data_IF_942152364070
#
_entry.id   IF_942152364070
#
_cell.length_a   1.000
_cell.length_b   1.000
_cell.length_c   1.000
_cell.angle_alpha   90.00
_cell.angle_beta   90.00
_cell.angle_gamma   90.00
#
_symmetry.space_group_name_H-M   'P 1'
#
loop_
_entity.id
_entity.type
_entity.pdbx_description
1 polymer ?
#
# COMPACT_ATOMS: atom_id res chain seq x y z
N UNK A 1 -29.74 8.90 -5.98
CA UNK A 1 -28.89 9.16 -4.60
C UNK A 1 -28.80 8.63 -3.64
N UNK A 2 -29.79 7.94 -3.35
CA UNK A 2 -29.56 6.77 -1.65
C UNK A 2 -28.55 5.99 -2.20
N UNK A 3 -28.90 5.32 -3.48
CA UNK A 3 -28.16 4.12 -4.38
C UNK A 3 -26.52 4.67 -4.39
N UNK A 4 -26.25 6.12 -4.59
CA UNK A 4 -24.75 6.78 -4.90
C UNK A 4 -24.18 6.68 -3.13
N UNK A 5 -24.71 7.01 -2.07
CA UNK A 5 -24.45 7.18 -0.69
C UNK A 5 -24.50 5.92 -0.45
N UNK A 6 -25.27 4.80 -0.55
CA UNK A 6 -24.90 3.50 -0.35
C UNK A 6 -23.55 2.85 -0.86
N UNK A 7 -23.09 2.93 -2.20
CA UNK A 7 -21.73 2.69 -2.89
C UNK A 7 -20.96 3.10 -2.45
N UNK A 8 -20.48 4.77 -2.08
CA UNK A 8 -19.78 5.72 -1.22
C UNK A 8 -19.64 4.79 -0.14
N UNK A 9 -20.43 4.50 0.72
CA UNK A 9 -20.24 3.89 1.67
C UNK A 9 -19.41 2.62 1.59
N UNK A 10 -20.26 1.84 0.73
CA UNK A 10 -19.45 0.00 0.11
C UNK A 10 -17.64 0.65 -0.09
N UNK A 11 -17.61 1.47 -1.04
CA UNK A 11 -15.87 1.82 -0.95
C UNK A 11 -15.47 2.16 0.52
N UNK A 12 -16.08 2.93 1.16
CA UNK A 12 -15.63 3.23 2.24
C UNK A 12 -14.98 2.44 2.90
N UNK A 13 -15.52 1.40 3.48
CA UNK A 13 -15.83 -0.28 3.84
C UNK A 13 -14.52 -1.10 3.30
N UNK A 14 -14.25 -0.92 2.06
CA UNK A 14 -13.29 -1.82 1.08
C UNK A 14 -11.80 -0.79 1.85
N UNK A 15 -11.77 0.63 1.64
CA UNK A 15 -10.78 1.55 2.03
C UNK A 15 -9.85 1.33 3.11
N UNK A 16 -10.97 1.10 3.96
CA UNK A 16 -11.00 0.98 5.16
C UNK A 16 -10.34 -0.56 5.59
N UNK A 17 -10.79 -1.90 4.84
CA UNK A 17 -10.46 -2.93 5.25
C UNK A 17 -8.63 -3.24 4.54
N UNK A 18 -8.47 -2.64 3.53
CA UNK A 18 -7.26 -2.67 2.62
C UNK A 18 -6.37 -1.52 3.52
N UNK A 19 -6.85 -0.98 4.31
CA UNK A 19 -6.29 0.23 4.65
C UNK A 19 -5.37 0.03 6.45
N UNK A 20 -6.35 -0.74 6.85
CA UNK A 20 -6.17 -1.51 8.31
C UNK A 20 -5.38 -2.64 8.25
N UNK A 21 -5.76 -3.49 7.15
CA UNK A 21 -4.51 -4.31 6.79
C UNK A 21 -3.41 -4.09 6.34
N UNK A 22 -3.27 -3.02 5.87
CA UNK A 22 -1.76 -2.61 5.27
C UNK A 22 -0.73 -1.98 6.01
N UNK A 23 -1.66 -1.20 7.37
CA UNK A 23 -1.19 -0.41 8.39
C UNK A 23 -0.83 -1.54 9.22
N UNK A 24 -1.75 -2.72 9.50
CA UNK A 24 -1.08 -3.51 10.88
C UNK A 24 0.11 -4.53 10.42
N UNK A 25 -0.07 -4.43 9.15
CA UNK A 25 1.06 -5.78 8.45
C UNK A 25 3.01 -4.92 8.60
N UNK A 26 3.49 -6.19 10.06
CA UNK A 26 4.52 -5.67 10.29
C UNK A 26 5.63 -6.26 9.25
N UNK A 27 4.97 -7.25 8.31
CA UNK A 27 5.88 -8.25 7.21
C UNK A 27 5.98 -7.14 5.86
N UNK A 28 5.17 -6.58 5.70
CA UNK A 28 5.30 -5.32 4.79
C UNK A 28 5.98 -4.09 5.21
N UNK A 29 5.98 -3.76 6.32
CA UNK A 29 6.14 -2.67 6.88
C UNK A 29 8.34 -2.90 6.93
N UNK A 30 8.67 -4.49 7.78
CA UNK A 30 9.92 -4.50 7.32
C UNK A 30 10.47 -4.85 5.69
N UNK A 31 9.47 -5.57 4.96
CA UNK A 31 10.05 -5.50 3.17
C UNK A 31 9.89 -4.27 2.69
N UNK A 32 9.09 -3.36 2.36
CA UNK A 32 9.11 -2.41 1.66
C UNK A 32 9.31 -0.66 2.45
N UNK A 33 9.24 -0.97 4.36
CA UNK A 33 9.37 0.33 4.87
C UNK A 33 8.33 0.74 5.06
N UNK A 34 8.49 1.83 5.99
CA UNK A 34 7.57 2.88 6.58
C UNK A 34 6.69 3.28 5.99
N UNK A 35 6.95 4.00 4.65
CA UNK A 35 6.15 4.06 3.81
C UNK A 35 5.13 3.35 3.09
N UNK A 36 4.67 2.57 3.70
CA UNK A 36 3.62 1.52 3.44
C UNK A 36 2.45 1.43 4.43
N UNK A 37 2.82 2.03 5.88
CA UNK A 37 1.84 2.62 6.83
C UNK A 37 1.29 4.20 6.18
N UNK A 38 2.15 4.75 5.71
CA UNK A 38 1.41 6.12 6.03
C UNK A 38 0.45 5.45 4.47
N UNK A 39 0.83 4.91 3.22
CA UNK A 39 -0.23 4.37 2.11
C UNK A 39 -1.60 3.68 2.63
N UNK A 40 -1.61 2.81 3.39
CA UNK A 40 -2.20 2.29 4.49
C UNK A 40 -3.18 3.28 5.71
N UNK A 41 -2.52 3.68 5.71
CA UNK A 41 -2.46 5.31 6.97
C UNK A 41 -4.13 6.46 6.11
N UNK A 42 -3.01 6.52 4.91
CA UNK A 42 -3.95 7.30 3.62
C UNK A 42 -5.12 6.64 3.19
N UNK A 43 -5.35 5.44 3.01
CA UNK A 43 -6.61 4.82 2.70
C UNK A 43 -7.63 4.98 3.92
N UNK A 44 -7.31 4.47 4.94
CA UNK A 44 -7.94 4.64 6.62
C UNK A 44 -8.69 5.95 6.09
N UNK A 45 -7.84 6.98 6.38
CA UNK A 45 -8.32 8.49 6.31
C UNK A 45 -9.42 8.71 4.79
N UNK A 46 -9.10 8.03 4.15
CA UNK A 46 -10.10 8.43 2.93
C UNK A 46 -11.17 7.58 3.09
N UNK A 47 -11.35 6.73 4.15
CA UNK A 47 -12.31 5.79 4.13
C UNK A 47 -13.48 6.63 5.23
N UNK A 48 -12.65 7.47 6.03
CA UNK A 48 -13.43 7.93 6.93
C UNK A 48 -14.42 9.66 6.16
N UNK A 49 -13.44 10.27 5.08
CA UNK A 49 -14.19 11.26 4.48
C UNK A 49 -15.21 10.67 3.70
N UNK A 50 -15.23 9.70 3.05
CA UNK A 50 -16.03 9.13 1.66
C UNK A 50 -17.56 9.13 2.44
N UNK A 51 -17.76 8.57 3.40
CA UNK A 51 -19.65 8.91 4.42
C UNK A 51 -19.80 10.19 4.78
N UNK A 52 -18.75 11.23 4.77
CA UNK A 52 -18.93 12.44 5.25
C UNK A 52 -19.62 13.59 3.47
N UNK A 53 -18.83 13.33 2.46
CA UNK A 53 -19.40 13.69 1.37
C UNK A 53 -20.68 13.23 1.21
N UNK A 54 -20.74 11.48 0.87
CA UNK A 54 -21.84 11.33 0.97
C UNK A 54 -23.18 11.60 1.53
N UNK A 55 -22.88 12.14 2.71
CA UNK A 55 -23.83 12.62 3.74
C UNK A 55 -24.42 13.80 3.17
N UNK A 56 -23.63 14.68 2.44
CA UNK A 56 -23.77 16.43 2.03
C UNK A 56 -24.83 15.88 1.04
N UNK A 57 -23.68 14.62 -0.16
CA UNK A 57 -24.35 14.54 -1.27
C UNK A 57 -25.95 13.77 -1.49
N UNK A 58 -26.09 13.28 -0.31
CA UNK A 58 -27.81 12.98 0.27
C UNK A 58 -28.24 14.18 0.32
N UNK A 59 -28.05 14.59 1.48
CA UNK A 59 -28.57 16.05 2.20
C UNK A 59 -29.53 16.78 0.82
N UNK A 60 -27.95 17.47 0.37
CA UNK A 60 -27.89 17.84 -1.01
C UNK A 60 -29.04 17.01 -2.17
N UNK A 61 -29.01 15.59 -2.59
CA UNK A 61 -30.23 15.24 -3.04
C UNK A 61 -31.40 15.60 -2.92
N UNK A 62 -31.62 15.09 -1.00
CA UNK A 62 -32.85 14.93 -1.04
C UNK A 62 -34.05 16.70 -0.79
N UNK A 63 -33.01 17.71 -0.14
CA UNK A 63 -33.64 19.02 0.29
C UNK A 63 -33.61 20.35 -0.97
N UNK A 64 -33.05 19.77 -2.45
CA UNK A 64 -32.96 20.38 -3.48
C UNK A 64 -31.99 21.45 -3.17
N UNK A 65 -31.40 21.12 -2.45
CA UNK A 65 -29.86 22.00 -2.32
C UNK A 65 -29.32 22.14 -3.25
N UNK A 66 -28.69 23.55 -4.53
CA UNK A 66 -27.30 23.36 -4.98
C UNK A 66 -26.48 23.49 -4.56
N UNK A 67 -26.41 24.61 -3.64
CA UNK A 67 -24.63 24.29 -2.94
C UNK A 67 -24.27 23.12 -2.29
N UNK A 68 -25.19 22.32 -2.06
CA UNK A 68 -24.93 21.06 -1.25
C UNK A 68 -24.22 20.29 -2.26
N UNK A 69 -25.18 20.44 -3.23
CA UNK A 69 -24.46 19.52 -4.24
C UNK A 69 -22.92 19.63 -4.95
N UNK A 70 -23.09 21.46 -4.70
CA UNK A 70 -21.84 21.52 -5.40
C UNK A 70 -20.66 21.45 -4.28
N UNK A 71 -20.94 21.65 -3.06
CA UNK A 71 -20.07 21.41 -2.06
C UNK A 71 -19.77 19.78 -2.11
N UNK A 72 -20.34 19.03 -2.41
CA UNK A 72 -20.52 17.04 -2.61
C UNK A 72 -19.43 17.33 -4.20
N UNK A 73 -19.51 17.59 -5.37
CA UNK A 73 -18.71 17.91 -6.34
C UNK A 73 -17.58 18.31 -5.96
N UNK A 74 -16.68 19.14 -4.54
CA UNK A 74 -15.46 19.52 -4.83
C UNK A 74 -14.87 18.61 -3.66
N UNK A 75 -16.23 17.81 -3.27
CA UNK A 75 -15.21 16.99 -2.37
C UNK A 75 -15.04 15.69 -2.55
N UNK A 76 -15.93 15.26 -3.54
CA UNK A 76 -15.48 14.02 -4.36
C UNK A 76 -14.17 14.27 -5.81
N UNK A 77 -14.38 15.80 -6.02
CA UNK A 77 -12.66 15.79 -7.15
C UNK A 77 -11.77 15.45 -5.82
N UNK A 78 -11.82 16.64 -4.79
CA UNK A 78 -10.99 16.31 -3.17
C UNK A 78 -10.68 14.51 -3.21
N UNK A 79 -11.43 13.87 -3.07
CA UNK A 79 -11.29 12.53 -2.87
C UNK A 79 -10.64 11.90 -3.91
N UNK A 80 -11.36 12.35 -4.78
CA UNK A 80 -10.25 11.63 -6.38
C UNK A 80 -8.83 11.89 -6.52
N UNK A 81 -8.66 13.06 -6.16
CA UNK A 81 -6.98 13.64 -5.88
C UNK A 81 -6.03 12.76 -4.80
N UNK A 82 -6.82 13.02 -3.98
CA UNK A 82 -6.04 11.69 -2.63
C UNK A 82 -5.43 10.62 -2.94
N UNK A 83 -6.71 10.07 -3.18
CA UNK A 83 -7.47 8.34 -3.71
C UNK A 83 -6.11 8.36 -4.90
N UNK A 84 -6.04 9.19 -5.96
CA UNK A 84 -4.67 8.96 -6.77
C UNK A 84 -3.88 9.00 -6.24
N UNK A 85 -2.87 10.15 -5.41
CA UNK A 85 -1.89 10.85 -4.97
C UNK A 85 -1.78 9.15 -3.64
N UNK A 86 -2.58 8.77 -2.97
CA UNK A 86 -2.24 7.91 -2.25
C UNK A 86 -1.76 6.64 -2.62
N UNK A 87 -3.21 6.07 -3.90
CA UNK A 87 -2.57 5.08 -4.68
C UNK A 87 -1.14 4.29 -5.36
N UNK A 88 -1.33 6.29 -6.00
CA UNK A 88 0.35 5.95 -6.95
C UNK A 88 1.56 5.75 -6.15
N UNK A 89 1.73 6.82 -5.16
CA UNK A 89 2.93 6.55 -3.92
C UNK A 89 2.90 5.09 -3.68
N UNK A 90 1.80 4.46 -3.55
CA UNK A 90 1.79 2.92 -3.30
C UNK A 90 2.48 2.21 -4.49
N UNK A 91 1.93 2.39 -5.46
CA UNK A 91 2.40 1.63 -6.79
C UNK A 91 4.25 1.93 -7.09
N UNK A 92 4.44 3.10 -6.54
CA UNK A 92 6.09 3.88 -6.52
C UNK A 92 6.56 3.23 -5.49
N UNK A 93 6.40 2.67 -4.54
CA UNK A 93 6.85 1.70 -3.12
C UNK A 93 7.00 0.05 -3.52
N UNK A 94 6.28 -0.41 -4.55
CA UNK A 94 5.99 -1.52 -5.15
C UNK A 94 7.63 -1.47 -5.92
N UNK A 95 7.49 -0.50 -6.35
CA UNK A 95 8.74 -0.86 -7.73
C UNK A 95 10.15 -1.36 -7.08
N UNK A 96 10.49 -2.17 -8.12
CA UNK A 96 12.15 -2.90 -7.18
C UNK A 96 12.81 -1.38 -7.83
N UNK A 97 13.81 -1.29 -6.96
CA UNK A 97 15.35 -0.82 -7.20
C UNK A 97 16.04 -0.94 -8.60
N UNK A 98 16.17 -2.60 -8.23
CA UNK A 98 16.63 -3.51 -9.53
C UNK A 98 15.94 -4.39 -9.68
N UNK A 99 16.14 -4.03 -11.36
CA UNK A 99 15.03 -5.27 -12.32
C UNK A 99 15.20 -6.82 -10.98
N UNK A 100 13.60 -7.60 -11.79
CA UNK A 100 14.03 -8.44 -11.34
C UNK A 100 14.91 -9.77 -11.61
N UNK A 101 15.24 -9.48 -12.94
CA UNK A 101 16.09 -10.27 -13.75
C UNK A 101 17.75 -9.86 -13.11
N UNK A 102 17.86 -9.26 -13.29
CA UNK A 102 19.35 -8.86 -12.00
C UNK A 102 19.60 -9.13 -10.52
N UNK A 103 18.48 -8.72 -9.91
CA UNK A 103 18.04 -9.93 -8.57
C UNK A 103 18.30 -11.11 -8.68
N UNK A 104 17.76 -11.92 -9.53
CA UNK A 104 18.03 -13.28 -10.09
C UNK A 104 19.07 -13.92 -9.98
N UNK A 105 19.85 -13.19 -11.15
CA UNK A 105 21.11 -13.18 -11.58
C UNK A 105 22.09 -13.04 -10.23
N UNK A 106 21.89 -12.47 -9.42
CA UNK A 106 22.92 -11.96 -8.15
C UNK A 106 22.49 -12.79 -7.35
N UNK A 107 21.47 -13.49 -7.04
CA UNK A 107 20.66 -14.80 -6.13
C UNK A 107 21.27 -15.88 -6.49
N UNK A 108 21.60 -16.41 -7.66
CA UNK A 108 22.10 -17.37 -8.18
C UNK A 108 23.42 -17.59 -8.01
N UNK A 109 24.13 -18.61 -7.60
CA UNK A 109 25.56 -19.72 -6.75
C UNK A 109 26.44 -19.62 -8.22
N UNK A 110 25.85 -19.48 -9.21
CA UNK A 110 27.22 -19.84 -10.22
C UNK A 110 27.07 -18.41 -10.98
N UNK A 111 26.61 -17.10 -10.82
CA UNK A 111 27.18 -15.88 -10.91
C UNK A 111 27.77 -15.82 -10.10
N UNK A 112 27.68 -15.86 -8.77
CA UNK A 112 28.87 -15.24 -7.94
C UNK A 112 30.49 -16.08 -7.69
N UNK A 113 30.15 -16.84 -8.41
CA UNK A 113 31.91 -17.51 -8.52
C UNK A 113 32.63 -16.72 -9.46
N UNK A 114 31.95 -15.85 -9.99
CA UNK A 114 33.12 -14.68 -11.32
C UNK A 114 33.19 -13.61 -9.95
N UNK A 115 34.81 -13.08 -9.35
CA UNK A 115 35.09 -11.93 -9.22
C UNK A 115 34.10 -10.51 -9.75
N UNK A 116 34.38 -10.27 -10.72
CA UNK A 116 33.49 -9.15 -11.26
C UNK A 116 32.09 -9.22 -11.05
N UNK A 117 31.43 -10.54 -11.31
CA UNK A 117 29.96 -10.33 -11.62
C UNK A 117 29.65 -9.77 -9.79
N UNK A 118 30.64 -10.94 -9.03
CA UNK A 118 30.42 -10.23 -7.30
C UNK A 118 30.33 -8.96 -6.64
N UNK A 119 31.15 -8.24 -7.60
CA UNK A 119 31.28 -6.68 -7.57
C UNK A 119 29.84 -5.74 -7.71
N UNK A 120 29.48 -6.40 -9.13
CA UNK A 120 28.47 -5.62 -9.54
C UNK A 120 27.30 -6.06 -8.62
N UNK A 121 27.23 -7.41 -8.27
CA UNK A 121 25.53 -7.39 -7.00
C UNK A 121 26.17 -6.76 -5.67
N UNK A 122 26.82 -6.68 -5.28
CA UNK A 122 27.84 -5.62 -4.08
C UNK A 122 26.29 -4.38 -3.75
N UNK A 123 25.64 -3.70 -4.57
CA UNK A 123 25.26 -2.55 -4.59
C UNK A 123 23.57 -3.09 -4.32
N UNK A 124 23.24 -4.40 -4.93
CA UNK A 124 22.26 -4.83 -4.44
C UNK A 124 21.94 -5.49 -3.02
N UNK A 125 23.44 -5.99 -2.38
CA UNK A 125 23.21 -7.09 -0.81
C UNK A 125 23.77 -5.89 -0.28
N UNK A 126 23.85 -4.45 -0.37
CA UNK A 126 24.10 -3.57 0.38
C UNK A 126 22.87 -2.59 0.31
N UNK A 127 22.13 -2.73 -0.45
CA UNK A 127 20.68 -1.93 -0.09
C UNK A 127 19.42 -2.14 0.60
N UNK A 128 19.47 -1.01 1.04
CA UNK A 128 17.92 -1.24 2.58
C UNK A 128 17.03 -1.80 1.70
N UNK A 129 16.39 -2.22 0.51
CA UNK A 129 15.81 -2.88 0.09
C UNK A 129 15.67 -4.74 0.55
N UNK A 130 17.11 -4.67 0.40
CA UNK A 130 17.87 -6.55 0.63
C UNK A 130 17.82 -6.39 2.19
N UNK A 131 18.22 -5.68 2.84
CA UNK A 131 17.86 -5.32 4.53
C UNK A 131 16.89 -5.46 4.70
N UNK A 132 15.86 -4.86 4.38
CA UNK A 132 14.61 -4.57 4.88
C UNK A 132 14.28 -6.38 4.19
N UNK A 133 14.26 -7.00 3.21
CA UNK A 133 13.99 -7.92 2.76
C UNK A 133 14.29 -8.96 3.90
N UNK A 134 15.37 -8.67 4.32
CA UNK A 134 16.34 -9.63 5.24
C UNK A 134 15.65 -9.93 6.77
N UNK A 135 15.19 -8.53 7.27
CA UNK A 135 14.67 -8.78 8.48
C UNK A 135 13.02 -9.56 8.31
N UNK A 136 12.54 -8.71 7.24
CA UNK A 136 11.35 -9.93 6.90
C UNK A 136 10.99 -11.46 7.30
N UNK A 137 12.48 -11.54 6.21
CA UNK A 137 12.75 -13.46 6.24
C UNK A 137 13.29 -14.00 7.30
N UNK A 138 13.86 -13.47 8.23
CA UNK A 138 14.48 -13.65 9.35
C UNK A 138 13.30 -14.14 10.25
N UNK A 139 12.50 -12.85 10.43
CA UNK A 139 11.10 -12.98 11.28
C UNK A 139 10.24 -14.37 10.70
N UNK A 140 9.62 -14.44 9.54
CA UNK A 140 9.42 -15.68 8.74
C UNK A 140 10.41 -16.84 9.34
N UNK A 141 11.71 -17.02 9.74
CA UNK A 141 12.36 -17.89 9.40
C UNK A 141 11.83 -18.44 11.30
N UNK A 142 12.16 -17.16 12.40
CA UNK A 142 11.83 -17.48 13.55
C UNK A 142 10.64 -18.06 13.56
N UNK A 143 9.28 -17.77 13.15
CA UNK A 143 8.07 -17.93 12.77
C UNK A 143 7.95 -19.27 12.96
N UNK A 144 8.50 -19.75 11.41
CA UNK A 144 8.47 -20.95 11.17
C UNK A 144 9.21 -22.19 11.98
N UNK A 145 9.97 -21.66 13.03
CA UNK A 145 11.01 -23.04 14.09
C UNK A 145 9.89 -22.85 15.13
N UNK A 146 8.98 -21.95 15.27
CA UNK A 146 7.98 -21.90 16.77
C UNK A 146 6.17 -22.32 16.19
N UNK A 147 6.33 -22.65 14.98
CA UNK A 147 5.08 -22.70 14.13
C UNK A 147 4.87 -23.31 12.72
N UNK A 148 4.90 -24.27 12.03
CA UNK A 148 5.53 -24.95 10.92
C UNK A 148 4.62 -24.47 9.96
N UNK A 149 3.13 -24.33 10.66
CA UNK A 149 2.10 -23.86 9.59
C UNK A 149 2.09 -21.90 8.92
N UNK A 150 3.62 -21.09 10.00
CA UNK A 150 3.91 -20.08 9.73
C UNK A 150 4.85 -20.13 8.44
N UNK A 151 5.72 -20.92 8.38
CA UNK A 151 6.17 -21.62 7.47
C UNK A 151 5.82 -21.85 5.92
N UNK A 152 4.40 -22.70 5.71
CA UNK A 152 4.09 -22.74 4.45
C UNK A 152 3.97 -21.80 3.67
N UNK A 153 3.34 -20.59 3.99
CA UNK A 153 3.57 -19.73 2.92
C UNK A 153 4.62 -19.27 2.40
N UNK A 154 5.88 -19.73 3.09
CA UNK A 154 6.91 -19.09 2.70
C UNK A 154 8.15 -20.48 1.76
N UNK A 155 7.85 -21.53 2.24
CA UNK A 155 7.86 -22.68 1.61
C UNK A 155 6.96 -22.72 0.32
N UNK A 156 5.46 -22.56 -0.13
CA UNK A 156 5.08 -22.51 -0.95
C UNK A 156 5.63 -21.88 -2.19
N UNK A 157 6.79 -20.12 -1.68
CA UNK A 157 6.88 -19.23 -2.32
C UNK A 157 8.44 -19.64 -2.90
N UNK A 158 8.86 -20.68 -1.75
CA UNK A 158 10.16 -21.35 -2.43
C UNK A 158 10.09 -22.55 -3.71
N UNK A 159 9.24 -23.11 -3.46
CA UNK A 159 9.00 -24.27 -4.28
C UNK A 159 8.21 -23.92 -5.69
N UNK A 160 7.58 -22.65 -5.61
CA UNK A 160 6.97 -21.94 -6.73
C UNK A 160 8.27 -21.17 -7.60
N UNK A 161 9.16 -20.97 -6.85
CA UNK A 161 10.28 -20.42 -7.55
C UNK A 161 11.36 -21.00 -7.61
N UNK A 162 11.60 -22.00 -7.26
CA UNK A 162 12.60 -22.99 -7.39
C UNK A 162 13.91 -21.91 -6.60
N UNK A 163 13.50 -21.79 -5.64
CA UNK A 163 14.80 -21.32 -4.45
C UNK A 163 15.07 -21.78 -3.38
N UNK A 164 15.81 -21.29 -2.45
CA UNK A 164 16.07 -21.83 -0.76
C UNK A 164 16.65 -20.59 0.07
N UNK A 165 16.00 -20.93 0.96
CA UNK A 165 17.07 -19.30 1.74
C UNK A 165 16.35 -17.85 1.35
N UNK A 166 17.06 -16.85 1.92
CA UNK A 166 16.48 -15.48 1.61
C UNK A 166 18.13 -15.42 0.18
N UNK A 167 19.56 -15.36 0.96
CA UNK A 167 20.59 -15.04 0.08
C UNK A 167 21.30 -15.89 -0.87
N UNK A 168 22.08 -15.60 -1.50
CA UNK A 168 22.70 -16.72 -2.18
C UNK A 168 23.63 -17.44 -1.72
N UNK A 169 23.58 -18.66 -2.45
CA UNK A 169 24.06 -19.66 -1.51
C UNK A 169 25.43 -19.81 -1.59
N UNK A 170 26.19 -20.48 -0.40
CA UNK A 170 27.52 -20.17 -0.21
C UNK A 170 28.48 -18.76 -0.50
N UNK A 171 27.25 -17.74 -0.64
CA UNK A 171 28.13 -16.54 -0.92
C UNK A 171 27.78 -15.29 0.31
N UNK A 172 27.92 -15.56 1.64
CA UNK A 172 27.59 -15.28 3.01
C UNK A 172 28.61 -14.26 3.32
N UNK A 173 27.97 -12.65 2.58
CA UNK A 173 28.87 -11.50 3.04
C UNK A 173 28.63 -11.14 4.71
N UNK A 174 29.60 -10.19 5.70
CA UNK A 174 28.89 -10.08 6.61
C UNK A 174 28.63 -8.52 6.63
N UNK A 175 27.60 -8.54 6.90
CA UNK A 175 27.05 -6.95 7.35
C UNK A 175 26.71 -6.37 8.33
N UNK A 176 27.37 -5.59 8.82
CA UNK A 176 27.86 -5.05 10.45
C UNK A 176 27.25 -3.52 10.95
N UNK A 177 26.31 -3.28 9.55
CA UNK A 177 25.15 -2.40 9.70
C UNK A 177 24.15 -2.52 10.37
N UNK A 178 23.69 -1.58 11.13
CA UNK A 178 22.08 -1.71 11.42
C UNK A 178 21.04 -2.07 10.71
N UNK A 179 19.61 -2.43 10.47
CA UNK A 179 18.84 -2.23 9.63
C UNK A 179 18.43 -0.66 9.18
N UNK A 180 17.98 -0.21 8.25
CA UNK A 180 17.65 0.68 7.68
C UNK A 180 16.52 1.42 8.65
N UNK A 181 16.61 2.43 9.23
CA UNK A 181 15.66 3.52 10.35
C UNK A 181 13.57 3.38 9.56
N UNK A 182 13.92 3.26 8.45
CA UNK A 182 12.84 2.96 7.66
C UNK A 182 12.18 1.78 8.44
N UNK A 183 12.56 1.16 8.90
CA UNK A 183 12.01 -0.22 9.11
C UNK A 183 11.50 -0.46 10.85
N UNK A 184 11.44 -1.20 11.09
CA UNK A 184 10.86 -1.86 12.88
C UNK A 184 12.44 -1.74 13.40
N UNK A 185 12.26 -1.37 14.46
CA UNK A 185 13.89 -1.66 15.31
C UNK A 185 12.96 -3.19 15.41
N UNK A 186 14.53 -3.72 15.71
CA UNK A 186 14.66 -5.31 16.12
C UNK A 186 16.09 -5.63 17.06
N UNK A 187 15.42 -6.61 17.85
CA UNK A 187 16.66 -7.00 18.40
C UNK A 187 18.13 -7.45 17.99
N UNK A 188 18.02 -7.62 16.46
CA UNK A 188 18.86 -7.95 15.77
C UNK A 188 20.13 -6.87 15.45
N UNK A 189 21.59 -7.15 16.30
CA UNK A 189 22.34 -6.29 16.46
C UNK A 189 22.61 -5.47 15.01
N UNK A 190 22.73 -6.48 14.09
CA UNK A 190 23.24 -6.60 12.40
C UNK A 190 22.81 -7.21 11.38
N UNK A 191 22.92 -6.57 10.56
CA UNK A 191 22.30 -7.54 9.00
C UNK A 191 22.47 -9.04 8.84
N UNK A 192 23.78 -9.00 8.83
CA UNK A 192 24.73 -10.31 8.64
C UNK A 192 25.91 -10.85 9.27
N UNK A 193 25.80 -11.91 9.87
CA UNK A 193 26.97 -12.80 10.45
C UNK A 193 27.13 -13.79 9.74
N UNK A 194 28.29 -13.60 9.19
CA UNK A 194 28.89 -15.20 8.20
C UNK A 194 30.31 -15.77 9.24
N UNK A 195 30.38 -16.93 9.68
CA UNK A 195 31.31 -18.03 9.97
C UNK A 195 32.55 -17.47 10.00
N UNK A 196 33.18 -17.01 10.77
CA UNK A 196 34.68 -16.56 10.80
C UNK A 196 35.60 -18.22 10.35
N UNK A 197 35.33 -19.35 10.82
CA UNK A 197 36.22 -19.93 9.99
C UNK A 197 36.32 -20.65 8.50
N UNK A 198 37.96 -20.65 8.53
CA UNK A 198 38.35 -20.69 6.87
C UNK A 198 37.62 -21.82 6.19
N UNK A 199 37.46 -23.62 6.92
CA UNK A 199 36.38 -24.58 6.52
C UNK A 199 35.06 -24.34 5.96
N UNK A 200 34.34 -22.84 6.93
CA UNK A 200 32.98 -22.48 5.68
C UNK A 200 32.94 -20.91 5.72
N UNK A 201 34.43 -20.51 5.35
CA UNK A 201 33.89 -19.23 4.23
C UNK A 201 32.92 -19.16 3.16
N UNK A 202 32.45 -18.21 3.40
CA UNK A 202 30.97 -18.07 2.42
C UNK A 202 29.88 -18.86 2.89
N UNK A 203 29.80 -19.81 3.68
CA UNK A 203 28.32 -20.15 4.11
C UNK A 203 27.71 -19.10 5.23
N UNK A 204 26.78 -19.98 5.15
CA UNK A 204 26.23 -18.79 6.54
C UNK A 204 26.15 -19.58 8.09
N UNK A 205 25.89 -19.54 9.17
CA UNK A 205 25.66 -19.30 10.30
C UNK A 205 25.07 -20.61 10.39
N UNK A 206 25.35 -21.64 11.36
CA UNK A 206 24.56 -22.75 11.46
C UNK A 206 22.85 -22.79 11.96
N UNK A 207 22.04 -23.57 11.50
CA UNK A 207 20.40 -24.07 11.66
C UNK A 207 20.13 -25.12 12.37
N UNK A 208 18.85 -25.06 12.81
CA UNK A 208 18.27 -26.21 13.21
C UNK A 208 17.65 -26.80 11.49
N UNK A 209 17.33 -26.10 10.98
CA UNK A 209 17.07 -26.71 9.29
C UNK A 209 17.78 -26.48 8.20
N UNK A 210 19.52 -26.90 8.68
CA UNK A 210 20.60 -27.37 8.01
C UNK A 210 21.20 -28.18 8.43
N UNK A 211 22.35 -28.76 7.41
CA UNK A 211 22.72 -29.86 7.78
C UNK A 211 24.14 -29.88 9.00
N UNK A 212 24.32 -31.41 9.25
CA UNK A 212 25.56 -31.46 10.19
C UNK A 212 26.27 -31.11 9.69
N UNK A 213 26.99 -29.75 9.84
CA UNK A 213 28.56 -29.84 9.71
C UNK A 213 29.30 -28.55 10.44
N UNK A 214 28.26 -27.62 11.11
CA UNK A 214 28.22 -26.66 11.84
C UNK A 214 27.97 -25.36 10.83
N UNK A 215 27.68 -25.35 9.54
CA UNK A 215 27.18 -24.08 9.00
C UNK A 215 26.42 -24.70 7.80
N UNK A 216 25.74 -23.32 7.46
CA UNK A 216 24.48 -23.76 6.22
C UNK A 216 24.55 -23.24 5.02
N UNK A 217 24.49 -24.01 3.49
CA UNK A 217 24.96 -23.35 2.73
C UNK A 217 23.79 -22.22 1.95
N UNK A 218 22.77 -22.29 2.71
CA UNK A 218 21.83 -20.80 2.57
C UNK A 218 21.38 -19.95 3.42
N UNK A 219 21.03 -18.68 3.43
CA UNK A 219 20.46 -17.61 4.35
C UNK A 219 19.06 -18.14 4.51
N UNK A 220 19.26 -18.80 6.42
CA UNK A 220 17.65 -18.89 7.10
C UNK A 220 17.15 -19.60 6.38
N UNK A 221 17.43 -20.69 5.74
CA UNK A 221 16.61 -21.68 5.03
C UNK A 221 15.20 -21.90 5.69
N UNK A 222 14.21 -22.14 4.98
CA UNK A 222 12.59 -22.58 5.46
C UNK A 222 12.31 -23.65 5.04
N UNK A 223 11.37 -24.87 5.78
CA UNK A 223 10.94 -26.07 5.47
C UNK A 223 12.50 -27.10 5.09
N UNK A 224 12.49 -27.87 4.31
CA UNK A 224 13.65 -28.68 3.90
C UNK A 224 15.03 -28.59 2.88
N UNK A 225 14.69 -27.45 2.42
CA UNK A 225 15.76 -26.55 1.45
C UNK A 225 17.01 -26.90 1.58
N UNK A 226 17.36 -26.59 3.12
CA UNK A 226 18.59 -26.26 3.80
C UNK A 226 19.28 -27.67 4.06
N UNK A 227 18.47 -28.87 3.89
CA UNK A 227 18.76 -30.41 3.65
C UNK A 227 19.89 -30.59 2.71
N UNK A 228 19.66 -29.72 1.76
CA UNK A 228 19.97 -29.83 0.27
C UNK A 228 21.43 -29.22 0.17
N UNK A 229 22.55 -30.09 0.11
CA UNK A 229 23.50 -28.98 -0.73
C UNK A 229 22.78 -28.30 -1.80
N UNK A 230 24.11 -26.95 -1.74
CA UNK A 230 23.42 -25.96 -2.50
C UNK A 230 24.39 -26.29 -3.95
N UNK A 231 23.86 -26.63 -5.09
CA UNK A 231 24.16 -26.59 -6.42
C UNK A 231 24.70 -25.66 -7.22
N UNK A 232 25.51 -25.69 -8.68
CA UNK A 232 25.61 -24.27 -9.03
C UNK A 232 24.49 -23.85 -9.71
N UNK A 233 23.42 -24.26 -9.86
CA UNK A 233 22.19 -23.79 -10.14
C UNK A 233 21.25 -22.98 -8.86
N UNK A 234 21.53 -23.49 -7.94
CA UNK A 234 21.19 -22.82 -6.28
C UNK A 234 20.87 -21.55 -6.38
N UNK A 235 19.36 -20.99 -6.20
CA UNK A 235 19.47 -19.59 -5.83
C UNK A 235 18.80 -19.15 -4.34
N UNK A 236 18.82 -17.93 -3.68
CA UNK A 236 17.99 -17.46 -3.21
C UNK A 236 16.81 -16.94 -3.32
N UNK A 237 16.01 -16.67 -2.03
CA UNK A 237 14.56 -16.25 -2.06
C UNK A 237 14.21 -14.59 -2.72
N UNK A 238 15.22 -13.98 -2.19
CA UNK A 238 15.10 -12.57 -1.94
C UNK A 238 14.02 -11.62 -2.93
N UNK A 239 14.21 -12.16 -4.20
CA UNK A 239 13.80 -11.44 -5.65
C UNK A 239 12.03 -12.03 -5.04
N UNK A 240 11.85 -13.42 -5.07
CA UNK A 240 10.90 -14.07 -5.09
C UNK A 240 10.33 -13.08 -3.85
N UNK A 241 10.52 -13.26 -2.81
CA UNK A 241 9.53 -12.28 -1.55
C UNK A 241 9.05 -11.05 -1.59
N UNK A 242 10.54 -10.45 -2.55
CA UNK A 242 10.02 -8.92 -2.77
C UNK A 242 8.92 -8.91 -3.69
N UNK A 243 9.02 -9.78 -4.91
CA UNK A 243 8.02 -9.73 -5.97
C UNK A 243 6.55 -10.07 -5.43
N UNK A 244 6.74 -11.03 -4.42
CA UNK A 244 5.50 -11.14 -3.91
C UNK A 244 4.39 -10.58 -3.23
N UNK A 245 5.33 -9.77 -2.54
CA UNK A 245 5.05 -8.64 -1.58
C UNK A 245 5.00 -7.16 -2.36
N UNK A 246 5.27 -7.24 -3.56
CA UNK A 246 5.26 -5.96 -4.30
C UNK A 246 4.15 -6.18 -5.00
N UNK A 247 3.89 -7.28 -5.74
CA UNK A 247 2.58 -7.34 -6.95
C UNK A 247 0.85 -7.45 -6.13
N UNK A 248 1.27 -7.67 -4.53
CA UNK A 248 0.37 -7.78 -3.73
C UNK A 248 -0.68 -6.49 -3.57
N UNK A 249 0.52 -5.76 -3.36
CA UNK A 249 0.58 -4.12 -3.11
C UNK A 249 -0.06 -3.45 -3.99
N UNK A 250 0.80 -3.82 -4.91
CA UNK A 250 0.40 -3.34 -6.59
C UNK A 250 -0.92 -3.66 -6.68
N UNK A 251 -1.70 -5.05 -6.81
CA UNK A 251 -2.92 -5.30 -7.09
C UNK A 251 -3.78 -4.63 -5.97
N UNK A 252 -3.34 -4.42 -4.99
CA UNK A 252 -4.25 -3.37 -3.82
C UNK A 252 -4.10 -1.98 -4.47
N UNK A 253 -3.61 -1.08 -4.91
CA UNK A 253 -3.78 0.18 -5.20
C UNK A 253 -3.99 0.31 -6.59
N UNK A 254 -3.80 -0.96 -7.66
CA UNK A 254 -4.80 -0.79 -8.99
C UNK A 254 -6.15 -0.96 -8.58
N UNK A 255 -6.52 -1.58 -7.49
CA UNK A 255 -7.80 -1.81 -7.36
C UNK A 255 -8.59 -0.97 -6.70
N UNK A 256 -7.89 -0.27 -5.95
CA UNK A 256 -8.28 1.36 -5.31
C UNK A 256 -8.14 2.06 -6.48
N UNK A 257 -7.34 2.28 -7.13
CA UNK A 257 -7.60 3.60 -8.96
C UNK A 257 -8.71 2.59 -9.45
N UNK A 258 -9.29 1.38 -9.51
CA UNK A 258 -10.13 1.36 -10.17
C UNK A 258 -11.16 1.45 -9.75
N UNK A 259 -11.17 1.94 -8.63
CA UNK A 259 -12.98 2.77 -7.86
C UNK A 259 -13.12 3.71 -8.30
N UNK A 260 -11.82 4.24 -8.52
CA UNK A 260 -12.13 5.53 -8.88
C UNK A 260 -13.16 5.82 -9.98
N UNK A 261 -13.05 5.07 -10.98
CA UNK A 261 -14.70 4.95 -11.60
C UNK A 261 -15.81 5.42 -11.35
N UNK A 262 -15.90 4.95 -10.29
CA UNK A 262 -17.23 5.23 -9.67
C UNK A 262 -17.65 6.79 -9.31
N UNK A 263 -16.05 7.47 -8.38
CA UNK A 263 -16.55 8.42 -7.73
C UNK A 263 -16.34 9.42 -9.22
N UNK A 264 -16.05 9.26 -10.13
CA UNK A 264 -16.41 9.59 -11.70
C UNK A 264 -18.02 9.69 -12.14
N UNK A 265 -18.87 8.96 -12.48
CA UNK A 265 -20.01 8.35 -11.97
C UNK A 265 -20.64 9.00 -10.82
N UNK A 266 -19.86 9.31 -9.75
CA UNK A 266 -20.79 10.39 -8.95
C UNK A 266 -20.49 11.63 -9.17
N UNK A 267 -19.80 11.79 -9.84
CA UNK A 267 -19.42 13.76 -10.02
C UNK A 267 -20.30 14.22 -11.30
N UNK A 268 -20.46 12.93 -12.05
CA UNK A 268 -21.22 13.02 -13.39
C UNK A 268 -22.77 12.81 -13.03
N UNK A 269 -23.48 12.12 -11.87
CA UNK A 269 -24.78 12.07 -11.44
C UNK A 269 -25.00 13.77 -10.91
N UNK A 270 -24.10 13.81 -9.65
CA UNK A 270 -24.42 15.13 -8.98
C UNK A 270 -24.48 16.19 -9.87
N UNK A 271 -23.55 16.79 -11.23
CA UNK A 271 -23.70 17.29 -12.19
C UNK A 271 -25.02 17.18 -13.07
N UNK A 272 -25.59 16.43 -13.14
CA UNK A 272 -27.02 16.07 -13.75
C UNK A 272 -27.90 16.23 -12.47
N UNK A 273 -27.92 16.26 -11.85
CA UNK A 273 -28.53 16.80 -10.55
C UNK A 273 -28.71 18.64 -10.56
N UNK A 274 -27.53 18.90 -10.50
CA UNK A 274 -27.38 20.85 -10.45
C UNK A 274 -27.97 21.48 -11.10
N UNK A 275 -27.92 20.44 -12.64
CA UNK A 275 -28.32 21.31 -14.10
C UNK A 275 -30.07 20.95 -13.89
N UNK A 276 -30.55 19.95 -13.41
CA UNK A 276 -31.72 19.18 -13.21
C UNK A 276 -32.81 20.94 -12.63
N UNK A 277 -32.17 21.22 -11.62
CA UNK A 277 -32.78 22.27 -10.91
C UNK A 277 -32.85 23.26 -11.11
N UNK A 278 -34.22 23.84 -10.52
CA UNK A 278 -34.57 25.21 -11.10
C UNK A 278 -33.74 26.10 -10.36
N UNK A 279 -33.31 27.47 -10.63
CA UNK A 279 -32.48 28.64 -10.10
C UNK A 279 -32.63 29.19 -8.77
N UNK A 280 -33.50 28.66 -8.09
CA UNK A 280 -33.58 29.13 -6.90
C UNK A 280 -33.69 28.22 -5.69
N UNK A 281 -32.37 28.35 -5.41
CA UNK A 281 -31.74 27.23 -3.63
C UNK A 281 -33.01 27.49 -2.50
N UNK A 282 -34.11 26.65 -2.80
CA UNK A 282 -35.25 26.48 -1.97
C UNK A 282 -34.44 26.10 -0.27
N UNK A 283 -33.58 27.41 0.41
CA UNK A 283 -33.73 27.41 2.17
C UNK A 283 -34.92 26.24 2.52
N UNK A 284 -34.49 24.67 3.29
CA UNK A 284 -35.26 24.50 3.33
C UNK A 284 -36.77 25.01 4.87
N UNK A 285 -37.81 24.77 4.56
CA UNK A 285 -39.07 25.77 4.76
C UNK A 285 -39.00 25.37 6.69
N UNK A 286 -38.29 24.50 7.12
CA UNK A 286 -38.34 24.29 8.34
C UNK A 286 -37.06 25.87 8.99
N UNK A 287 -36.13 25.71 8.24
CA UNK A 287 -35.12 27.17 9.20
C UNK A 287 -35.45 28.22 9.13
N UNK A 288 -36.74 28.71 8.16
CA UNK A 288 -37.77 30.25 8.49
C UNK A 288 -36.99 30.80 10.11
N UNK A 289 -35.56 31.25 10.32
CA UNK A 289 -35.46 32.14 11.10
C UNK A 289 -36.14 33.39 10.29
N UNK A 290 -37.03 33.79 10.91
CA UNK A 290 -38.12 34.76 10.54
C UNK A 290 -37.24 35.94 11.30
N UNK A 291 -36.26 36.18 10.72
CA UNK A 291 -35.65 37.78 10.41
C UNK A 291 -37.02 38.05 9.16
N UNK A 292 -38.42 38.74 10.17
CA UNK A 292 -39.17 39.38 9.31
C UNK A 292 -38.50 40.58 9.04
N UNK A 293 -37.65 41.26 7.49
CA UNK A 293 -37.77 42.62 7.44
C UNK A 293 -39.54 42.87 7.19
N UNK A 294 -40.00 43.78 8.14
CA UNK A 294 -41.32 44.62 7.98
C UNK A 294 -41.10 44.75 6.08
N UNK A 295 -41.82 43.95 5.31
CA UNK A 295 -42.62 44.59 3.74
C UNK A 295 -41.33 45.62 3.32
N UNK A 296 -40.06 44.77 2.46
CA UNK A 296 -39.48 45.11 1.24
C UNK A 296 -40.85 44.81 -0.11
N UNK A 297 -41.73 45.26 -0.10
CA UNK A 297 -42.98 44.82 -1.70
C UNK A 297 -41.79 45.05 -2.72
N UNK A 298 -41.82 44.20 -3.30
CA UNK A 298 -40.83 44.46 -4.74
C UNK A 298 -42.40 44.78 -5.54
N UNK A 299 -42.17 46.05 -5.93
CA UNK A 299 -42.97 46.34 -6.68
C UNK A 299 -42.98 46.10 -7.93
N UNK A 300 -43.78 45.73 -8.94
CA UNK A 300 -43.50 45.18 -10.22
C UNK A 300 -43.45 46.70 -10.97
N UNK A 301 -42.41 47.51 -12.09
CA UNK A 301 -42.47 48.38 -13.21
C UNK A 301 -43.81 48.67 -13.22
N UNK A 302 -45.03 48.08 -13.33
CA UNK A 302 -46.46 48.61 -13.74
C UNK A 302 -47.10 49.29 -12.79
N UNK A 303 -46.64 49.08 -11.40
CA UNK A 303 -47.18 49.76 -10.58
C UNK A 303 -46.34 50.92 -9.87
N UNK A 304 -44.74 51.00 -10.46
CA UNK A 304 -44.15 51.87 -9.92
C UNK A 304 -44.36 53.33 -11.31
N UNK A 305 -44.98 52.72 -12.38
CA UNK A 305 -45.50 53.63 -13.44
C UNK A 305 -46.94 54.13 -13.03
N UNK A 306 -48.06 53.59 -12.49
CA UNK A 306 -48.72 53.78 -12.07
C UNK A 306 -48.56 54.85 -10.96
N UNK A 307 -47.99 54.61 -9.98
CA UNK A 307 -47.46 55.45 -9.00
C UNK A 307 -46.93 56.73 -9.40
N UNK A 308 -46.22 57.36 -10.75
CA UNK A 308 -45.73 58.51 -11.01
C UNK A 308 -46.46 58.97 -11.85
N UNK A 309 -47.74 58.24 -12.51
CA UNK A 309 -48.89 59.32 -12.88
C UNK A 309 -49.81 59.63 -11.70
N UNK A 310 -49.87 59.24 -10.61
CA UNK A 310 -51.17 59.41 -9.12
C UNK A 310 -50.12 60.37 -8.62
N UNK A 311 -48.97 61.07 -8.91
CA UNK A 311 -48.29 62.53 -8.43
C UNK A 311 -48.18 63.22 -9.28
#
# INVERSE_FOLDING_TARGET
MAAVAVTECTIALLLFGIGAGLSDSTKFHMALGSQVHSVGGGFVFLSLLYPVVAGIGFIGAKYHNKFLLLVHMGGLVALAVMQTSIATSGLVLASPDYSYAFQDACLTNNFLNNQTQRELCQPFFLSDTFGGLRLAWQTFYVESLADQTAGAGMQKLQDANVCCGLGPPRHCQNDTRPFPSSRPSTDWPTQQVCPTTTKNSGDYMPTPLCYAGGSCSFDYPIGSCGMSGAGLFAKGCASALHRNMASTLQGLCITVQALLFFTVLFGCSTMCLMFKRKDEDVLPSGTQISIRPKETKVYCSREIAQLEKDF
#
